data_IF_448577695750
#
_entry.id   IF_448577695750
#
_cell.length_a   1.000
_cell.length_b   1.000
_cell.length_c   1.000
_cell.angle_alpha   90.00
_cell.angle_beta   90.00
_cell.angle_gamma   90.00
#
_symmetry.space_group_name_H-M   'P 1'
#
loop_
_entity.id
_entity.type
_entity.pdbx_description
1 polymer ?
#
# COMPACT_ATOMS: atom_id res chain seq x y z
N UNK A 1 -1.29 -8.24 -4.96
CA UNK A 1 -1.70 -7.20 -3.47
C UNK A 1 -0.86 -6.95 -2.90
N UNK A 2 -0.83 -5.92 -2.15
CA UNK A 2 0.20 -5.49 -1.57
C UNK A 2 0.78 -5.96 -0.24
N UNK A 3 -0.08 -7.13 0.14
CA UNK A 3 0.14 -8.35 1.25
C UNK A 3 1.12 -9.48 0.54
N UNK A 4 1.28 -9.56 -0.28
CA UNK A 4 1.87 -10.19 -1.13
C UNK A 4 3.88 -9.70 -1.28
N UNK A 5 3.65 -8.41 -1.69
CA UNK A 5 4.57 -8.17 -1.58
C UNK A 5 5.92 -7.92 0.30
N UNK A 6 4.44 -7.50 0.93
CA UNK A 6 5.67 -7.69 2.35
C UNK A 6 5.81 -9.62 2.60
N UNK A 7 4.85 -10.60 2.40
CA UNK A 7 5.12 -12.01 2.46
C UNK A 7 6.46 -12.24 2.05
N UNK A 8 6.60 -11.75 0.41
CA UNK A 8 7.61 -12.06 -0.24
C UNK A 8 8.94 -11.52 0.14
N UNK A 9 8.96 -10.25 0.78
CA UNK A 9 9.78 -9.91 1.78
C UNK A 9 10.41 -10.18 2.93
N UNK A 10 9.13 -11.06 3.62
CA UNK A 10 9.87 -11.85 4.99
C UNK A 10 10.58 -13.46 4.34
N UNK A 11 9.75 -14.05 3.16
CA UNK A 11 10.36 -14.65 2.96
C UNK A 11 11.90 -14.91 2.03
N UNK A 12 12.28 -13.80 1.60
CA UNK A 12 13.61 -13.33 1.29
C UNK A 12 15.03 -12.87 2.73
N UNK A 13 14.35 -12.87 3.60
CA UNK A 13 15.07 -12.61 4.69
C UNK A 13 16.13 -13.70 5.34
N UNK A 14 16.95 -13.60 5.74
CA UNK A 14 17.83 -14.95 6.07
C UNK A 14 16.96 -15.27 7.67
N UNK A 15 17.00 -16.30 7.66
CA UNK A 15 16.64 -16.71 9.04
C UNK A 15 14.85 -16.76 9.13
N UNK A 16 14.72 -17.16 7.56
CA UNK A 16 12.80 -17.06 8.00
C UNK A 16 12.65 -19.32 7.36
N UNK A 17 13.38 -19.41 7.52
CA UNK A 17 13.38 -20.83 6.67
C UNK A 17 12.54 -22.18 7.44
N UNK A 18 12.67 -21.87 8.65
CA UNK A 18 11.34 -22.62 9.67
C UNK A 18 10.10 -22.06 9.42
N UNK A 19 9.67 -21.05 8.81
CA UNK A 19 8.38 -20.55 8.55
C UNK A 19 7.77 -20.80 7.29
N UNK A 20 8.83 -21.10 6.19
CA UNK A 20 7.95 -21.37 4.96
C UNK A 20 7.74 -22.15 4.43
N UNK A 21 7.21 -23.39 5.33
CA UNK A 21 6.37 -24.69 4.82
C UNK A 21 6.10 -24.73 6.14
N UNK A 22 5.32 -25.79 6.20
CA UNK A 22 4.14 -26.50 7.12
C UNK A 22 5.14 -27.21 8.47
N UNK A 23 5.38 -27.73 10.00
CA UNK A 23 6.04 -28.17 10.24
C UNK A 23 6.00 -29.63 10.22
N UNK A 24 7.20 -30.38 10.21
CA UNK A 24 7.13 -31.67 9.20
C UNK A 24 6.58 -32.72 10.54
N UNK A 25 5.25 -33.22 10.60
CA UNK A 25 5.24 -34.19 12.13
C UNK A 25 5.80 -34.98 11.85
N UNK A 26 6.65 -35.80 10.70
CA UNK A 26 7.78 -37.06 10.86
C UNK A 26 8.60 -36.59 11.20
N UNK A 27 8.88 -35.70 11.40
CA UNK A 27 10.29 -34.93 12.40
C UNK A 27 9.71 -34.83 14.10
N UNK A 28 8.70 -34.10 13.74
CA UNK A 28 8.02 -33.18 15.23
C UNK A 28 6.58 -33.78 15.65
N UNK A 29 6.84 -35.52 15.85
CA UNK A 29 5.65 -35.93 15.93
C UNK A 29 4.54 -35.57 17.47
N UNK A 30 5.24 -35.11 18.05
CA UNK A 30 4.43 -34.11 18.73
C UNK A 30 3.60 -32.93 18.36
N UNK A 31 4.16 -32.18 17.52
CA UNK A 31 3.51 -30.49 17.22
C UNK A 31 2.46 -30.80 17.02
N UNK A 32 1.30 -31.66 16.53
CA UNK A 32 -0.39 -31.58 16.38
C UNK A 32 -1.06 -31.84 17.66
N UNK A 33 -0.09 -32.45 18.56
CA UNK A 33 -1.20 -32.65 19.81
C UNK A 33 -1.15 -31.23 21.24
N UNK A 34 0.24 -30.06 20.71
CA UNK A 34 0.57 -28.81 21.22
C UNK A 34 -0.10 -27.80 20.49
N UNK A 35 0.36 -27.83 19.41
CA UNK A 35 -0.25 -26.55 18.65
C UNK A 35 -1.58 -26.66 17.45
N UNK A 36 -2.37 -26.62 17.95
CA UNK A 36 -4.14 -26.29 17.65
C UNK A 36 -4.06 -25.44 16.13
N UNK A 37 -3.64 -24.50 16.11
CA UNK A 37 -3.77 -23.59 14.91
C UNK A 37 -2.39 -23.25 14.11
N UNK A 38 -1.55 -24.57 13.38
CA UNK A 38 -0.75 -24.01 12.20
C UNK A 38 -0.61 -22.92 11.30
N UNK A 39 0.01 -22.54 11.72
CA UNK A 39 0.31 -21.09 10.68
C UNK A 39 1.86 -21.16 10.23
N UNK A 40 1.93 -20.68 8.80
CA UNK A 40 3.61 -20.64 7.99
C UNK A 40 3.48 -19.39 6.63
N UNK A 41 4.49 -19.54 6.00
CA UNK A 41 4.14 -18.99 4.80
C UNK A 41 3.36 -19.63 3.65
N UNK A 42 3.24 -20.53 3.85
CA UNK A 42 2.43 -21.45 2.62
C UNK A 42 0.65 -20.92 2.83
N UNK A 43 0.47 -20.93 4.38
CA UNK A 43 -1.09 -20.71 4.56
C UNK A 43 -1.08 -19.19 4.69
N UNK A 44 -0.09 -18.37 5.26
CA UNK A 44 -0.75 -17.15 4.62
C UNK A 44 -0.60 -16.81 2.92
N UNK A 45 0.33 -17.35 2.27
CA UNK A 45 0.41 -17.11 1.06
C UNK A 45 -1.06 -17.60 0.62
N UNK A 46 -1.49 -18.78 0.67
CA UNK A 46 -3.40 -19.31 -0.09
C UNK A 46 -3.81 -18.64 0.33
N UNK A 47 -3.95 -18.11 1.79
CA UNK A 47 -4.99 -17.18 2.47
C UNK A 47 -4.87 -15.87 1.31
N UNK A 48 -3.71 -14.55 1.35
CA UNK A 48 -3.90 -13.88 0.76
C UNK A 48 -3.92 -14.61 -1.04
N UNK A 49 -4.11 -15.13 -1.38
CA UNK A 49 -4.56 -15.62 -2.67
C UNK A 49 -6.10 -15.64 -3.11
N UNK A 50 -6.61 -16.56 -2.17
CA UNK A 50 -8.08 -16.23 -1.86
C UNK A 50 -8.39 -15.09 -1.20
N UNK A 51 -8.23 -13.93 -0.87
CA UNK A 51 -8.48 -12.42 -0.41
C UNK A 51 -8.95 -13.00 0.59
N UNK A 52 -8.59 -13.37 1.59
CA UNK A 52 -9.00 -13.23 3.03
C UNK A 52 -8.73 -12.62 4.05
N UNK A 53 -8.09 -11.43 3.77
CA UNK A 53 -7.63 -10.79 4.83
C UNK A 53 -8.20 -9.26 4.27
N UNK A 54 -9.27 -8.42 4.86
CA UNK A 54 -9.94 -7.60 5.21
C UNK A 54 -9.42 -6.31 5.67
N UNK A 55 -7.86 -6.47 6.20
CA UNK A 55 -7.24 -5.20 6.53
C UNK A 55 -5.40 -5.96 6.44
N UNK A 56 -4.85 -4.74 7.16
CA UNK A 56 -3.92 -5.34 7.74
C UNK A 56 -3.55 -5.49 8.75
N UNK A 57 -4.33 -5.70 9.94
CA UNK A 57 -5.07 -5.78 10.82
C UNK A 57 -4.65 -7.67 10.61
N UNK A 58 -6.02 -7.95 9.99
CA UNK A 58 -6.34 -9.57 9.68
C UNK A 58 -5.11 -10.19 9.22
N UNK A 59 -3.83 -9.94 8.66
CA UNK A 59 -2.94 -10.18 7.84
C UNK A 59 -1.86 -10.63 8.89
N UNK A 60 -1.65 -9.26 9.49
CA UNK A 60 -1.27 -9.53 11.00
C UNK A 60 -1.19 -10.43 12.36
N UNK A 61 -2.56 -10.23 12.47
CA UNK A 61 -2.88 -11.55 13.37
C UNK A 61 -2.84 -12.67 13.14
N UNK A 62 -3.17 -12.83 11.88
CA UNK A 62 -2.73 -14.95 11.03
C UNK A 62 -1.37 -15.30 11.40
N UNK A 63 -0.87 -13.78 11.07
CA UNK A 63 0.84 -13.74 11.06
C UNK A 63 1.79 -13.86 12.63
N UNK A 64 0.70 -13.58 14.27
CA UNK A 64 1.08 -13.61 14.79
C UNK A 64 1.16 -15.46 15.68
N UNK A 65 -0.11 -15.98 15.22
CA UNK A 65 0.32 -17.58 15.22
C UNK A 65 1.28 -17.90 15.46
N UNK A 66 2.67 -17.47 14.35
CA UNK A 66 3.63 -18.20 13.87
C UNK A 66 4.40 -17.84 15.19
N UNK A 67 4.33 -16.62 15.75
CA UNK A 67 5.19 -16.85 17.28
C UNK A 67 4.46 -17.11 18.40
N UNK A 68 3.15 -17.82 18.40
CA UNK A 68 2.68 -17.97 19.70
C UNK A 68 2.97 -19.85 19.59
N UNK A 69 2.67 -20.14 18.32
CA UNK A 69 3.20 -21.63 18.12
C UNK A 69 4.57 -21.81 18.24
N UNK A 70 5.42 -21.02 18.26
CA UNK A 70 7.19 -20.91 18.06
C UNK A 70 7.07 -21.12 19.46
N UNK A 71 6.44 -20.26 20.16
CA UNK A 71 7.06 -20.46 22.10
C UNK A 71 6.06 -21.61 22.63
N UNK A 72 5.31 -21.47 21.83
CA UNK A 72 4.81 -22.87 22.83
C UNK A 72 5.55 -24.34 22.00
N UNK A 73 5.70 -24.50 20.97
CA UNK A 73 6.23 -25.82 21.02
C UNK A 73 7.89 -25.43 21.41
N UNK A 74 8.41 -24.52 20.91
CA UNK A 74 10.08 -24.80 21.23
C UNK A 74 10.70 -23.84 22.41
N UNK A 75 9.59 -22.92 22.86
CA UNK A 75 10.00 -22.37 24.04
C UNK A 75 10.13 -20.47 23.87
N UNK A 76 10.11 -19.97 24.75
CA UNK A 76 10.22 -18.90 24.81
C UNK A 76 11.39 -18.29 24.80
N UNK A 77 13.10 -19.31 25.04
CA UNK A 77 13.80 -18.33 24.99
C UNK A 77 14.72 -18.88 23.71
N UNK A 78 13.75 -20.05 22.72
CA UNK A 78 14.48 -20.79 22.02
C UNK A 78 15.20 -19.66 20.43
N UNK A 79 15.98 -19.89 20.18
CA UNK A 79 16.46 -19.46 18.80
C UNK A 79 15.38 -19.34 17.77
N UNK A 80 14.13 -20.25 17.64
CA UNK A 80 13.07 -20.15 16.31
C UNK A 80 12.21 -19.30 16.79
N UNK A 81 12.03 -18.88 18.14
CA UNK A 81 10.64 -18.24 18.99
C UNK A 81 11.48 -16.49 18.89
N UNK A 82 13.11 -16.58 18.81
CA UNK A 82 13.62 -14.97 18.45
C UNK A 82 13.35 -14.86 17.14
N UNK A 83 13.30 -15.36 16.29
CA UNK A 83 13.44 -15.67 14.73
C UNK A 83 11.80 -15.38 14.17
N UNK A 84 10.86 -15.72 15.09
CA UNK A 84 9.47 -15.39 14.72
C UNK A 84 9.00 -13.63 15.33
N UNK A 85 10.24 -13.62 16.51
CA UNK A 85 9.52 -12.39 17.20
C UNK A 85 9.80 -11.13 16.03
N UNK A 86 10.66 -11.37 15.55
CA UNK A 86 11.57 -10.63 14.23
C UNK A 86 11.00 -10.40 12.95
N UNK A 87 10.04 -11.60 12.85
CA UNK A 87 9.21 -11.87 11.36
C UNK A 87 8.13 -10.38 11.87
N UNK A 88 7.21 -10.77 12.97
CA UNK A 88 6.31 -9.93 13.25
C UNK A 88 6.42 -8.38 13.67
N UNK A 89 7.85 -8.12 13.88
CA UNK A 89 8.13 -6.87 14.14
C UNK A 89 8.57 -6.26 12.62
N UNK A 90 9.12 -6.83 11.85
CA UNK A 90 8.99 -6.32 9.87
C UNK A 90 7.73 -6.39 9.67
N UNK A 91 7.06 -7.31 10.14
CA UNK A 91 5.88 -7.48 9.34
C UNK A 91 5.18 -6.32 9.75
N UNK A 92 4.84 -5.75 11.03
CA UNK A 92 4.38 -4.58 11.56
C UNK A 92 5.09 -3.13 11.01
N UNK A 93 5.96 -3.37 10.87
CA UNK A 93 6.33 -2.10 10.00
C UNK A 93 6.13 -2.02 8.59
N UNK A 94 6.09 -3.04 7.68
CA UNK A 94 5.25 -3.20 5.92
C UNK A 94 4.43 -2.51 6.58
N UNK A 95 3.55 -3.18 7.35
CA UNK A 95 1.92 -3.00 7.39
C UNK A 95 1.76 -1.45 7.60
N UNK A 96 2.75 -0.99 8.67
CA UNK A 96 2.58 0.79 8.65
C UNK A 96 3.20 1.90 7.68
N UNK A 97 3.73 0.89 6.67
CA UNK A 97 4.24 1.70 5.41
C UNK A 97 2.84 1.50 4.61
N UNK A 98 2.28 0.01 4.27
CA UNK A 98 1.48 0.46 3.55
C UNK A 98 -0.16 1.08 3.93
N UNK A 99 -0.37 1.21 5.43
CA UNK A 99 -1.40 2.11 6.18
C UNK A 99 -0.91 3.47 5.76
N UNK A 100 0.25 3.84 5.90
CA UNK A 100 0.81 5.42 5.30
C UNK A 100 0.29 5.74 4.08
N UNK A 101 0.81 4.94 3.28
CA UNK A 101 0.16 5.00 1.58
C UNK A 101 0.35 4.09 0.83
N UNK A 102 -0.76 3.48 0.39
CA UNK A 102 -0.43 2.50 -0.43
C UNK A 102 0.00 2.40 -1.45
N UNK A 103 -0.10 3.54 -2.40
CA UNK A 103 0.70 3.63 -3.72
C UNK A 103 1.89 3.92 -3.10
N UNK A 104 2.85 4.74 -1.99
CA UNK A 104 3.90 4.81 -2.12
C UNK A 104 4.54 3.72 -1.70
N UNK A 105 4.06 2.55 -1.20
CA UNK A 105 4.07 1.30 -0.66
C UNK A 105 4.17 0.21 -1.83
N UNK A 106 3.31 0.53 -3.03
CA UNK A 106 3.50 -0.15 -4.09
C UNK A 106 4.64 0.24 -4.93
N UNK A 107 4.26 1.29 -5.70
CA UNK A 107 5.32 2.38 -6.20
C UNK A 107 7.10 1.64 -5.66
N UNK A 108 7.28 1.44 -4.18
CA UNK A 108 8.82 1.27 -3.65
C UNK A 108 9.01 -0.16 -4.07
N UNK A 109 8.24 -1.20 -4.08
CA UNK A 109 8.23 -2.34 -4.64
C UNK A 109 8.00 -2.98 -6.26
N UNK A 110 7.44 -1.79 -7.33
CA UNK A 110 7.27 -2.16 -8.65
C UNK A 110 8.43 -1.19 -9.40
N UNK A 111 8.80 -0.46 -9.04
CA UNK A 111 9.52 0.55 -9.32
C UNK A 111 11.01 1.08 -8.78
N UNK A 112 11.65 0.50 -8.40
CA UNK A 112 12.90 0.70 -6.96
C UNK A 112 13.51 2.08 -7.10
N UNK A 113 13.78 2.10 -8.63
CA UNK A 113 14.87 3.15 -9.11
C UNK A 113 14.04 4.78 -9.15
N UNK A 114 13.12 4.81 -9.18
CA UNK A 114 12.20 6.17 -9.68
C UNK A 114 10.66 6.36 -8.73
N UNK A 115 10.75 5.31 -7.93
CA UNK A 115 9.76 5.03 -7.22
C UNK A 115 8.99 6.08 -6.23
N UNK A 116 10.07 7.23 -5.69
CA UNK A 116 9.76 8.59 -5.51
C UNK A 116 9.13 8.85 -6.57
N UNK A 117 9.64 9.44 -7.16
CA UNK A 117 8.83 10.66 -8.53
C UNK A 117 7.50 10.26 -8.52
N UNK A 118 7.18 9.07 -8.43
CA UNK A 118 5.57 8.45 -8.80
C UNK A 118 4.75 9.58 -8.17
N UNK A 119 3.28 9.86 -8.74
CA UNK A 119 2.74 10.62 -8.23
C UNK A 119 1.49 9.40 -8.11
N UNK A 120 1.15 9.85 -6.25
CA UNK A 120 -0.10 9.02 -5.63
C UNK A 120 -1.21 9.08 -6.29
N UNK A 121 -2.04 8.71 -5.51
CA UNK A 121 -4.01 8.56 -6.51
C UNK A 121 -4.67 10.10 -5.53
N UNK A 122 -4.44 9.67 -4.12
CA UNK A 122 -3.94 11.16 -3.28
C UNK A 122 -2.69 12.12 -3.03
N UNK A 123 -3.09 12.84 -3.59
CA UNK A 123 -1.48 13.65 -4.28
C UNK A 123 -0.89 14.04 -2.67
N UNK A 124 0.33 13.82 -1.69
CA UNK A 124 1.25 14.39 -1.24
C UNK A 124 1.49 15.90 -1.40
N UNK A 125 0.96 16.82 -0.65
CA UNK A 125 1.68 18.17 -0.10
C UNK A 125 3.17 17.76 -0.46
N UNK A 126 3.73 18.67 -1.84
CA UNK A 126 5.11 19.31 -1.32
C UNK A 126 5.14 20.38 0.00
N UNK A 127 6.40 20.29 0.59
CA UNK A 127 6.67 20.81 1.60
C UNK A 127 8.10 21.52 1.98
N UNK A 128 8.59 22.58 2.49
CA UNK A 128 9.88 22.60 2.78
C UNK A 128 9.91 22.10 4.25
N UNK A 129 10.55 21.35 4.56
CA UNK A 129 10.68 21.01 5.96
C UNK A 129 11.94 20.72 6.68
N UNK A 130 12.01 21.53 7.82
CA UNK A 130 13.13 21.64 8.97
C UNK A 130 13.47 20.77 9.91
N UNK A 131 14.60 20.50 9.77
CA UNK A 131 14.89 19.66 11.19
C UNK A 131 15.65 20.63 11.66
N UNK A 132 15.99 20.18 13.27
CA UNK A 132 16.84 20.84 14.56
C UNK A 132 18.43 20.81 14.05
N UNK A 133 19.12 22.00 13.36
CA UNK A 133 20.64 21.87 13.15
C UNK A 133 20.57 21.49 11.09
N UNK A 134 19.60 21.50 10.98
CA UNK A 134 19.73 21.34 9.27
C UNK A 134 18.94 22.37 8.71
N UNK A 135 19.79 22.93 7.04
CA UNK A 135 18.54 23.22 6.33
C UNK A 135 17.25 22.54 6.01
N UNK A 136 16.08 23.95 5.85
CA UNK A 136 15.02 23.32 4.90
C UNK A 136 15.65 21.92 3.58
N UNK A 137 14.64 21.55 3.62
CA UNK A 137 14.67 20.44 2.75
C UNK A 137 13.64 19.96 2.15
N UNK A 138 13.26 19.75 1.04
CA UNK A 138 11.90 19.24 0.19
C UNK A 138 11.77 17.88 0.41
N UNK A 139 10.33 17.91 0.49
CA UNK A 139 9.94 16.97 1.25
C UNK A 139 8.08 16.73 0.95
N UNK A 140 7.94 15.71 1.12
CA UNK A 140 6.40 14.87 0.66
C UNK A 140 5.92 14.95 2.11
N UNK A 141 4.42 15.77 2.31
CA UNK A 141 3.99 15.45 3.74
C UNK A 141 2.87 14.44 3.70
N UNK A 142 2.90 13.12 4.55
CA UNK A 142 2.09 12.46 4.09
C UNK A 142 1.20 12.09 5.06
N UNK A 143 1.67 11.64 6.38
CA UNK A 143 0.21 12.18 7.49
C UNK A 143 0.95 13.37 8.75
N UNK A 144 -0.24 13.61 9.45
CA UNK A 144 -0.11 14.57 10.27
C UNK A 144 -0.62 14.09 11.77
N UNK A 145 -0.19 14.40 13.01
CA UNK A 145 -1.11 14.20 14.46
C UNK A 145 0.28 15.32 15.46
N UNK A 146 -0.73 15.51 16.21
CA UNK A 146 -0.60 16.03 16.92
C UNK A 146 0.55 17.63 17.33
N UNK A 147 0.27 18.09 16.14
CA UNK A 147 1.01 19.36 15.47
C UNK A 147 2.42 18.86 14.74
N UNK A 148 2.70 17.70 14.78
CA UNK A 148 4.17 16.97 13.44
C UNK A 148 3.57 16.59 12.35
N UNK A 149 4.40 17.08 11.77
CA UNK A 149 3.90 16.13 10.11
C UNK A 149 5.16 15.11 9.79
N UNK A 150 4.49 13.77 9.03
CA UNK A 150 5.30 12.84 9.20
C UNK A 150 5.84 13.52 7.43
N UNK A 151 6.98 13.55 7.41
CA UNK A 151 7.49 13.55 6.16
C UNK A 151 8.21 12.86 5.53
N UNK A 152 8.21 12.90 4.08
CA UNK A 152 9.45 12.04 3.65
C UNK A 152 10.56 12.76 2.83
N UNK A 153 11.71 12.91 3.03
CA UNK A 153 12.41 13.63 2.27
C UNK A 153 12.97 13.17 0.91
N UNK A 154 13.20 14.07 0.10
CA UNK A 154 14.22 13.87 -1.55
C UNK A 154 15.40 13.54 -1.54
N UNK A 155 15.93 13.10 -2.28
CA UNK A 155 17.53 12.21 -1.87
C UNK A 155 17.46 10.81 -1.32
N UNK A 156 17.57 11.20 -0.06
CA UNK A 156 17.69 9.46 0.69
C UNK A 156 16.50 9.14 1.21
N UNK A 157 14.95 9.58 0.64
CA UNK A 157 14.04 9.20 1.20
C UNK A 157 13.51 8.55 2.38
N UNK A 158 14.65 9.19 3.61
CA UNK A 158 14.21 8.78 5.12
C UNK A 158 12.98 10.00 5.83
N UNK A 159 12.17 8.89 6.44
CA UNK A 159 10.90 9.40 7.20
C UNK A 159 11.47 10.47 8.48
N UNK A 160 10.43 11.42 8.98
CA UNK A 160 10.69 12.20 9.93
C UNK A 160 9.60 12.62 10.65
N UNK A 161 9.31 12.85 11.74
CA UNK A 161 8.26 13.78 12.14
C UNK A 161 8.73 15.31 12.34
N UNK A 162 7.98 16.14 11.49
CA UNK A 162 8.62 17.57 11.91
C UNK A 162 7.65 18.18 12.14
N UNK A 163 7.98 19.27 13.24
CA UNK A 163 6.97 19.92 13.67
C UNK A 163 5.97 21.24 12.87
N UNK A 164 5.11 21.60 12.88
CA UNK A 164 4.18 21.95 11.96
C UNK A 164 4.89 23.20 11.47
N UNK A 165 5.15 24.24 12.65
CA UNK A 165 5.74 25.30 12.40
C UNK A 165 6.77 25.26 11.50
N UNK A 166 7.43 24.18 11.47
CA UNK A 166 8.69 23.62 10.73
C UNK A 166 8.58 23.41 9.37
N UNK A 167 7.42 23.70 9.31
CA UNK A 167 6.88 23.44 7.28
C UNK A 167 6.31 23.92 6.73
N UNK A 168 7.28 24.53 5.41
CA UNK A 168 6.11 25.68 4.54
C UNK A 168 5.63 24.82 3.44
N UNK A 169 4.60 25.92 2.81
CA UNK A 169 4.16 24.68 1.34
C UNK A 169 5.78 24.97 0.23
N UNK A 170 5.78 24.26 -0.97
CA UNK A 170 7.05 23.86 -1.73
C UNK A 170 6.87 25.48 -2.53
N UNK A 171 7.54 26.79 -2.28
CA UNK A 171 7.55 27.24 -3.45
C UNK A 171 8.82 27.73 -3.95
N UNK A 172 9.31 28.20 -5.08
CA UNK A 172 10.53 28.56 -5.73
C UNK A 172 11.20 28.51 -4.64
N UNK A 173 11.42 29.85 -4.10
CA UNK A 173 12.63 30.11 -3.35
C UNK A 173 12.11 29.31 -1.41
N UNK A 174 13.65 28.68 -1.85
CA UNK A 174 13.92 28.47 -0.15
C UNK A 174 13.49 29.33 0.93
N UNK A 175 12.70 28.78 2.11
CA UNK A 175 12.39 29.72 3.29
C UNK A 175 13.41 30.30 3.90
N UNK A 176 14.86 29.86 3.63
CA UNK A 176 15.79 30.39 4.19
C UNK A 176 17.16 30.04 3.51
N UNK A 177 17.20 31.49 2.63
CA UNK A 177 18.30 30.95 1.95
C UNK A 177 20.13 30.38 2.27
N UNK A 178 20.35 29.51 1.56
CA UNK A 178 22.00 28.52 2.32
C UNK A 178 22.48 29.64 1.65
N UNK A 179 23.40 30.08 2.46
CA UNK A 179 25.08 31.09 3.17
C UNK A 179 25.99 30.38 1.40
N UNK A 180 25.87 28.92 0.88
CA UNK A 180 26.98 28.41 0.01
C UNK A 180 26.24 27.31 -0.57
N UNK A 181 26.50 26.75 -1.49
CA UNK A 181 26.17 25.63 -2.69
C UNK A 181 26.44 24.71 -2.13
N UNK A 182 25.01 23.99 -2.42
CA UNK A 182 24.78 22.54 -1.61
C UNK A 182 24.39 21.45 -3.26
N UNK A 183 25.03 20.67 -3.59
CA UNK A 183 25.11 19.76 -4.48
C UNK A 183 24.12 18.85 -4.54
N UNK A 184 23.93 18.26 -2.99
CA UNK A 184 23.51 17.18 -2.89
C UNK A 184 21.37 17.87 -2.86
N UNK A 185 21.68 19.31 -2.25
CA UNK A 185 20.27 19.90 -2.53
C UNK A 185 19.43 19.87 -4.39
N UNK A 186 20.36 20.40 -4.75
CA UNK A 186 20.33 20.58 -5.85
C UNK A 186 19.85 19.28 -6.63
N UNK A 187 20.51 18.35 -6.88
CA UNK A 187 19.92 17.14 -6.87
C UNK A 187 18.63 16.58 -6.53
N UNK A 188 18.68 16.81 -5.57
CA UNK A 188 17.21 16.74 -4.62
C UNK A 188 16.05 17.21 -4.96
N UNK A 189 16.28 18.96 -5.41
CA UNK A 189 15.12 19.41 -6.20
C UNK A 189 15.14 19.19 -7.84
N UNK A 190 16.21 18.10 -8.45
CA UNK A 190 15.94 17.45 -9.65
C UNK A 190 15.10 16.80 -9.30
N UNK A 191 15.26 15.94 -8.23
CA UNK A 191 13.84 14.65 -8.15
C UNK A 191 13.00 15.35 -7.57
N UNK A 192 12.60 16.36 -7.41
CA UNK A 192 11.48 17.15 -6.87
C UNK A 192 10.74 17.50 -8.53
N UNK A 193 11.62 17.88 -9.57
CA UNK A 193 11.18 18.54 -11.08
C UNK A 193 10.40 16.98 -11.38
N UNK A 194 11.12 15.75 -11.45
CA UNK A 194 10.75 15.24 -11.83
C UNK A 194 9.31 14.81 -11.09
N UNK A 195 9.66 14.97 -9.82
CA UNK A 195 7.46 14.40 -9.52
C UNK A 195 6.80 15.38 -9.80
N UNK A 196 7.04 16.47 -9.93
CA UNK A 196 6.14 17.66 -10.05
C UNK A 196 5.62 17.34 -11.49
N UNK A 197 6.28 16.71 -12.89
CA UNK A 197 5.80 16.18 -14.21
C UNK A 197 5.24 15.26 -13.57
N UNK A 198 5.78 14.20 -12.63
CA UNK A 198 4.32 12.86 -12.56
C UNK A 198 2.97 13.69 -11.98
N UNK A 199 3.27 14.62 -11.20
CA UNK A 199 1.49 15.51 -10.47
C UNK A 199 1.02 16.28 -11.59
N UNK A 200 1.61 16.55 -12.31
CA UNK A 200 1.00 17.77 -13.55
C UNK A 200 0.21 16.41 -14.68
N UNK A 201 1.48 15.30 -15.16
CA UNK A 201 0.47 13.89 -15.89
C UNK A 201 -0.54 13.46 -15.35
N UNK A 202 -1.02 13.57 -13.69
CA UNK A 202 -2.15 13.12 -13.08
C UNK A 202 -3.34 14.04 -12.47
N UNK A 203 -2.59 14.94 -12.17
CA UNK A 203 -3.69 16.23 -11.86
C UNK A 203 -3.77 17.48 -12.66
N UNK A 204 -3.24 17.35 -13.38
CA UNK A 204 -3.28 18.52 -14.79
C UNK A 204 -2.24 19.65 -14.61
N UNK A 205 -2.43 20.50 -13.50
CA UNK A 205 -1.69 22.09 -13.02
C UNK A 205 -0.71 21.65 -11.97
N UNK A 206 0.17 21.72 -12.37
CA UNK A 206 0.96 21.81 -10.67
C UNK A 206 1.56 23.83 -10.90
N UNK A 207 1.23 24.64 -9.36
CA UNK A 207 2.14 25.60 -9.32
C UNK A 207 2.82 25.70 -8.31
N UNK A 208 3.89 26.35 -8.15
CA UNK A 208 4.62 26.75 -6.87
C UNK A 208 3.50 27.60 -5.87
N UNK A 209 3.98 27.60 -4.48
CA UNK A 209 3.08 28.35 -3.48
C UNK A 209 3.99 29.55 -3.29
N UNK A 210 2.79 30.79 -3.08
CA UNK A 210 3.55 31.70 -2.50
C UNK A 210 4.67 31.47 -1.59
N UNK A 211 5.86 32.37 -1.43
CA UNK A 211 6.96 32.10 -0.49
C UNK A 211 6.94 32.39 0.82
N UNK A 212 6.86 31.00 1.74
CA UNK A 212 6.74 31.11 2.89
C UNK A 212 5.22 30.89 3.49
N UNK A 213 4.47 30.49 2.62
CA UNK A 213 3.29 30.04 3.39
C UNK A 213 3.18 29.10 3.83
N UNK A 214 2.77 29.00 5.16
CA UNK A 214 2.64 28.03 6.39
C UNK A 214 2.00 26.58 5.65
N UNK A 215 2.75 25.43 5.72
CA UNK A 215 1.83 24.55 5.74
C UNK A 215 0.77 23.93 6.76
N UNK A 216 -0.88 24.12 6.66
CA UNK A 216 -1.60 23.90 7.10
C UNK A 216 -2.93 22.66 7.05
N UNK A 217 -2.38 21.27 7.07
CA UNK A 217 -3.12 20.52 7.40
C UNK A 217 -4.70 20.39 7.95
N UNK A 218 -5.05 21.27 8.49
CA UNK A 218 -6.41 21.53 8.84
C UNK A 218 -7.33 22.57 7.61
N UNK A 219 -6.64 23.14 6.80
CA UNK A 219 -7.35 23.74 5.25
C UNK A 219 -7.65 22.64 4.38
N UNK A 220 -8.40 21.68 3.99
CA UNK A 220 -8.63 20.70 2.80
C UNK A 220 -7.97 21.24 1.63
N UNK A 221 -8.27 22.34 1.42
CA UNK A 221 -8.46 23.46 -0.16
C UNK A 221 -6.80 23.53 -0.16
N UNK A 222 -6.12 23.74 0.54
CA UNK A 222 -4.80 24.23 0.87
C UNK A 222 -3.63 23.37 -0.37
N UNK A 223 -3.75 22.63 -0.66
CA UNK A 223 -2.87 21.58 -1.21
C UNK A 223 -3.79 22.31 -3.49
N UNK A 224 -5.01 23.08 -3.09
CA UNK A 224 -4.90 23.54 -4.53
C UNK A 224 -4.46 24.63 -4.77
N UNK A 225 -3.88 25.36 -4.09
CA UNK A 225 -2.67 26.55 -4.01
C UNK A 225 -1.49 25.75 -4.98
N UNK A 226 -0.80 24.65 -5.00
CA UNK A 226 -0.39 23.76 -5.82
C UNK A 226 -0.92 23.08 -6.96
N UNK A 227 -1.99 22.53 -6.49
CA UNK A 227 -2.83 21.46 -7.75
C UNK A 227 -4.35 21.81 -7.41
N UNK A 228 -4.16 23.06 -8.65
CA UNK A 228 -5.48 23.95 -8.91
C UNK A 228 -6.57 23.28 -9.21
N UNK A 229 -6.47 22.12 -9.91
CA UNK A 229 -7.15 21.01 -10.13
C UNK A 229 -7.35 19.74 -9.48
N UNK A 230 -7.02 20.05 -8.16
CA UNK A 230 -7.29 18.29 -6.93
C UNK A 230 -8.69 18.66 -6.45
N UNK A 231 -9.35 17.17 -7.10
CA UNK A 231 -10.54 17.05 -6.45
C UNK A 231 -10.96 16.16 -5.52
N UNK A 232 -9.35 16.08 -5.04
CA UNK A 232 -9.46 14.83 -3.67
C UNK A 232 -8.77 13.79 -4.30
N UNK A 233 -8.70 12.57 -3.50
CA UNK A 233 -8.50 10.93 -3.79
C UNK A 233 -8.94 10.89 -4.61
N UNK A 234 -8.18 10.20 -5.58
CA UNK A 234 -8.71 9.55 -7.06
C UNK A 234 -9.23 8.03 -6.17
N UNK A 235 -10.87 7.87 -6.80
CA UNK A 235 -11.30 6.41 -6.83
C UNK A 235 -10.11 4.82 -7.54
N UNK A 236 -10.39 3.98 -6.89
CA UNK A 236 -9.45 3.03 -7.40
C UNK A 236 -10.61 2.66 -8.70
N UNK A 237 -10.46 2.48 -9.83
CA UNK A 237 -10.61 2.44 -11.11
C UNK A 237 -10.54 0.81 -10.66
N UNK A 238 -11.44 -0.18 -10.11
CA UNK A 238 -11.38 -1.72 -10.23
C UNK A 238 -11.96 -1.46 -11.78
N UNK A 239 -10.92 -2.20 -12.74
CA UNK A 239 -11.83 -2.54 -13.74
C UNK A 239 -12.59 -3.59 -13.35
N UNK A 240 -14.15 -3.26 -13.54
CA UNK A 240 -15.13 -4.25 -14.01
C UNK A 240 -15.30 -4.91 -14.90
N UNK A 241 -14.62 -6.31 -14.88
CA UNK A 241 -14.69 -7.35 -16.14
C UNK A 241 -15.82 -7.79 -15.75
N UNK A 242 -16.77 -7.04 -16.63
CA UNK A 242 -18.10 -7.36 -17.19
C UNK A 242 -18.93 -6.74 -18.54
N UNK A 243 -18.30 -7.45 -19.23
CA UNK A 243 -19.18 -7.91 -21.00
C UNK A 243 -18.35 -8.01 -22.06
N UNK A 244 -18.41 -9.12 -22.23
CA UNK A 244 -18.60 -9.64 -23.51
C UNK A 244 -18.60 -11.31 -23.81
N UNK A 245 -19.71 -11.65 -23.97
CA UNK A 245 -20.13 -13.28 -24.03
C UNK A 245 -21.95 -13.05 -24.65
N UNK A 246 -22.38 -12.77 -25.72
CA UNK A 246 -23.92 -12.45 -26.39
C UNK A 246 -23.40 -12.22 -27.84
N UNK A 247 -23.70 -13.44 -28.18
CA UNK A 247 -24.08 -13.25 -30.30
C UNK A 247 -22.72 -13.29 -30.92
N UNK A 248 -22.19 -14.30 -31.16
CA UNK A 248 -22.69 -15.22 -32.69
C UNK A 248 -22.68 -16.49 -32.83
N UNK A 249 -22.82 -17.12 -33.64
CA UNK A 249 -24.15 -17.35 -34.38
C UNK A 249 -24.41 -18.67 -34.89
N UNK A 250 -25.55 -19.42 -34.40
CA UNK A 250 -26.02 -20.55 -34.87
C UNK A 250 -26.72 -20.09 -36.20
N UNK A 251 -25.84 -21.28 -37.35
CA UNK A 251 -26.47 -21.94 -38.54
C UNK A 251 -25.99 -23.40 -38.59
N UNK A 252 -26.42 -24.24 -39.00
CA UNK A 252 -27.89 -24.20 -39.36
C UNK A 252 -28.05 -25.88 -38.87
N UNK A 253 -29.27 -26.51 -39.05
CA UNK A 253 -29.66 -27.80 -39.66
C UNK A 253 -31.46 -27.93 -39.39
N UNK A 254 -32.17 -28.50 -40.76
CA UNK A 254 -33.47 -29.06 -40.43
C UNK A 254 -33.55 -29.85 -39.61
N UNK A 255 -34.72 -29.67 -39.90
CA UNK A 255 -35.64 -31.02 -39.65
C UNK A 255 -37.39 -30.42 -39.54
N UNK A 256 -37.94 -30.92 -41.12
CA UNK A 256 -39.75 -30.87 -41.13
C UNK A 256 -40.90 -31.53 -40.09
N UNK A 257 -41.49 -30.87 -39.86
CA UNK A 257 -43.09 -31.88 -39.61
C UNK A 257 -43.89 -30.88 -39.11
N UNK A 258 -45.27 -30.77 -40.21
CA UNK A 258 -46.25 -30.14 -39.42
C UNK A 258 -47.07 -30.87 -39.33
N UNK A 259 -48.65 -29.55 -38.42
CA UNK A 259 -49.61 -30.53 -38.03
C UNK A 259 -50.13 -29.99 -36.79
N UNK A 260 -51.12 -29.42 -36.73
CA UNK A 260 -52.29 -29.95 -35.28
C UNK A 260 -52.82 -28.75 -34.75
N UNK A 261 -53.58 -27.60 -34.79
CA UNK A 261 -54.50 -27.71 -34.09
C UNK A 261 -55.41 -28.23 -33.25
N UNK A 262 -56.00 -27.68 -31.94
CA UNK A 262 -57.29 -28.38 -31.11
C UNK A 262 -57.09 -28.29 -29.83
N UNK A 263 -57.12 -27.51 -29.06
CA UNK A 263 -58.22 -27.35 -28.59
C UNK A 263 -58.64 -28.39 -27.52
N UNK A 264 -58.87 -27.54 -25.53
CA UNK A 264 -60.10 -28.40 -25.11
C UNK A 264 -59.41 -28.30 -23.64
N UNK A 265 -60.22 -27.10 -22.54
CA UNK A 265 -60.03 -27.04 -21.54
C UNK A 265 -60.30 -27.67 -20.53
N UNK A 266 -59.61 -28.01 -19.43
CA UNK A 266 -60.15 -28.19 -18.04
C UNK A 266 -59.55 -27.38 -16.46
N UNK A 267 -60.52 -26.73 -16.14
CA UNK A 267 -60.80 -26.22 -14.77
C UNK A 267 -60.40 -27.50 -13.99
N UNK A 268 -59.41 -27.63 -13.81
CA UNK A 268 -60.03 -28.14 -11.75
C UNK A 268 -58.96 -27.70 -11.05
N UNK A 269 -59.27 -27.46 -9.78
CA UNK A 269 -58.90 -26.26 -8.11
C UNK A 269 -57.78 -27.75 -7.41
N UNK A 270 -56.65 -27.07 -6.84
CA UNK A 270 -56.87 -27.88 -5.35
C UNK A 270 -55.31 -28.08 -5.08
N UNK A 271 -55.01 -27.53 -3.89
CA UNK A 271 -54.15 -28.11 -3.08
C UNK A 271 -52.34 -27.79 -3.50
#
# INVERSE_FOLDING_TARGET
>A
TLLKFALNRLKTMPGMEPFTKPVDTTEFPTYEDIVVHPVDFMSLERNIKRKFYGSTEAFSSDARWIVHNSVIFNGANSKVSSMARTLVKILKQEMSEVETCPDCYMNAHQNPNSWFTEACRSAHPLIWARLKGFPFWPAKAVKWRDGNVDVRFFGRHDRSWVPMKECFLFSEQMPTPLKNRNKTLESCLQEVNEHIVKLRERFGRFKYAPHRVQFNPADPDQIKIMLPNYKGPMALRVRSQSRALSRSSGHSDDETSSIGSTDSGASVRKA
#
